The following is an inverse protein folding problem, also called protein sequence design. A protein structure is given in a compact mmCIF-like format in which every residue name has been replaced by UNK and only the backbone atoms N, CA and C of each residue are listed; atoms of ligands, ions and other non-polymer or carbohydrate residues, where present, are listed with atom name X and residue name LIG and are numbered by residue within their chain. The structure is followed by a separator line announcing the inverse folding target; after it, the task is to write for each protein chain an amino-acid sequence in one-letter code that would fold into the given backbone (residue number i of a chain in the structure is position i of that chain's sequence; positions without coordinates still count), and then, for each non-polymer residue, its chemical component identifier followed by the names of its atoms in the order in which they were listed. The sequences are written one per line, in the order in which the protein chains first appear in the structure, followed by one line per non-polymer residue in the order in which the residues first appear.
data_IF_260658445867
#
_entry.id   IF_260658445867
#
_cell.length_a   1.000
_cell.length_b   1.000
_cell.length_c   1.000
_cell.angle_alpha   90.00
_cell.angle_beta   90.00
_cell.angle_gamma   90.00
#
_symmetry.space_group_name_H-M   'P 1'
#
loop_
_entity.id
_entity.type
_entity.pdbx_description
1 polymer ?
#
# COMPACT_ATOMS: atom_id res chain seq x y z
N UNK A 1 12.40 17.80 -0.45
CA UNK A 1 10.98 17.68 -0.14
C UNK A 1 10.74 17.80 1.00
N UNK A 2 9.83 18.04 1.34
CA UNK A 2 9.22 18.09 2.51
C UNK A 2 7.84 17.37 2.14
N UNK A 3 7.50 17.28 2.98
CA UNK A 3 5.65 16.97 2.15
C UNK A 3 5.47 15.86 2.74
N UNK A 4 5.90 14.67 3.53
CA UNK A 4 5.92 13.40 2.99
C UNK A 4 4.65 13.06 3.59
N UNK A 5 3.75 14.02 4.29
CA UNK A 5 2.53 13.71 4.57
C UNK A 5 1.68 12.73 4.02
N UNK A 6 1.00 11.64 4.18
CA UNK A 6 0.39 11.55 3.31
C UNK A 6 1.13 10.25 2.80
N UNK A 7 2.41 10.01 2.50
CA UNK A 7 2.98 8.90 2.06
C UNK A 7 2.79 7.58 2.55
N UNK A 8 2.66 6.70 1.62
CA UNK A 8 2.73 5.18 2.01
C UNK A 8 4.17 4.85 2.98
N UNK A 9 3.82 4.04 3.98
CA UNK A 9 5.24 3.65 4.55
C UNK A 9 6.20 2.60 4.42
N UNK A 10 5.56 1.84 3.45
CA UNK A 10 6.19 1.08 2.34
C UNK A 10 5.83 1.20 1.02
N UNK A 11 6.87 1.39 0.19
CA UNK A 11 6.63 1.20 -1.44
C UNK A 11 7.54 0.22 -2.19
N UNK A 12 6.74 -0.61 -2.77
CA UNK A 12 7.43 -1.74 -3.52
C UNK A 12 7.08 -1.73 -4.57
N UNK A 13 7.95 -2.32 -5.93
CA UNK A 13 7.45 -3.06 -7.47
C UNK A 13 7.35 -4.10 -7.34
N UNK A 14 6.34 -4.69 -7.52
CA UNK A 14 6.39 -6.24 -7.87
C UNK A 14 5.67 -6.48 -9.41
N UNK A 15 6.69 -7.02 -10.22
CA UNK A 15 6.13 -7.64 -11.29
C UNK A 15 6.12 -6.80 -12.04
N UNK A 16 6.69 -4.98 -11.77
CA UNK A 16 5.73 -4.47 -12.83
C UNK A 16 4.78 -3.02 -11.94
N UNK A 17 4.30 -3.61 -10.97
CA UNK A 17 2.59 -3.02 -10.36
C UNK A 17 3.81 -2.50 -9.26
N UNK A 18 3.14 -1.08 -8.78
CA UNK A 18 3.52 -0.02 -7.86
C UNK A 18 2.47 -0.12 -6.97
N UNK A 19 2.86 -1.05 -5.86
CA UNK A 19 2.56 -1.77 -4.79
C UNK A 19 2.56 -0.51 -2.85
N UNK A 20 1.47 -0.34 -2.60
CA UNK A 20 1.90 0.83 -1.27
C UNK A 20 1.36 0.28 -0.19
N UNK A 21 1.97 0.76 1.57
CA UNK A 21 1.15 -0.17 2.35
C UNK A 21 1.54 0.71 3.32
N UNK A 22 0.27 1.07 4.09
CA UNK A 22 0.43 1.83 5.28
C UNK A 22 -0.15 1.22 6.23
N UNK A 23 0.62 0.70 7.50
CA UNK A 23 0.98 0.43 8.19
C UNK A 23 0.66 0.88 9.86
N UNK A 24 -0.55 0.71 10.04
CA UNK A 24 -1.31 0.77 11.13
C UNK A 24 -1.44 -0.24 12.19
N UNK A 25 -2.08 0.21 13.84
CA UNK A 25 -2.30 -0.44 14.75
C UNK A 25 -3.68 -1.15 14.44
N UNK A 26 -4.21 -2.70 15.08
CA UNK A 26 -5.54 -2.93 14.79
C UNK A 26 -6.49 -1.87 14.77
N UNK A 27 -6.62 -0.55 15.59
CA UNK A 27 -7.45 0.22 16.03
C UNK A 27 -7.16 1.43 15.36
N UNK A 28 -5.88 1.49 14.98
CA UNK A 28 -5.73 2.68 14.31
C UNK A 28 -6.28 2.57 12.84
N UNK A 29 -7.02 4.05 12.85
CA UNK A 29 -7.41 4.74 11.29
C UNK A 29 -6.74 5.23 10.50
N UNK A 30 -6.62 5.29 9.30
CA UNK A 30 -6.15 5.47 8.02
C UNK A 30 -6.29 7.38 8.16
N UNK A 31 -5.54 8.54 7.90
CA UNK A 31 -6.14 9.62 8.15
C UNK A 31 -6.72 10.33 7.26
N UNK A 32 -7.23 11.38 6.83
CA UNK A 32 -8.01 11.65 5.63
C UNK A 32 -6.95 11.86 4.56
N UNK A 33 -5.63 12.28 4.48
CA UNK A 33 -4.79 12.47 3.61
C UNK A 33 -4.32 11.25 3.12
N UNK A 34 -4.33 10.26 4.57
CA UNK A 34 -3.44 8.58 3.69
C UNK A 34 -5.22 8.22 2.92
N UNK A 35 -6.01 8.35 3.37
CA UNK A 35 -7.21 7.26 2.62
C UNK A 35 -7.36 8.46 0.69
N UNK A 36 -6.44 9.79 1.10
CA UNK A 36 -7.12 10.14 -0.57
C UNK A 36 -5.66 9.82 -1.36
N UNK A 37 -4.69 9.43 -0.08
CA UNK A 37 -3.06 9.10 -1.19
C UNK A 37 -3.53 7.20 -1.78
N UNK A 38 -4.32 6.71 -0.87
CA UNK A 38 -4.24 5.08 -1.22
C UNK A 38 -5.36 5.41 -2.53
N UNK A 39 -6.30 6.10 -2.83
CA UNK A 39 -7.08 6.14 -3.56
C UNK A 39 -6.38 6.34 -5.34
N UNK A 40 -5.74 7.86 -4.90
CA UNK A 40 -5.21 7.97 -6.06
C UNK A 40 -4.19 7.13 -6.67
N UNK A 41 -3.16 6.55 -5.27
CA UNK A 41 -2.94 5.17 -5.92
C UNK A 41 -3.25 4.62 -6.96
N UNK A 42 -4.65 3.99 -6.40
CA UNK A 42 -5.82 3.00 -6.97
C UNK A 42 -5.96 3.84 -7.90
N UNK A 43 -6.60 4.86 -8.21
CA UNK A 43 -6.74 5.15 -9.59
C UNK A 43 -5.99 5.29 -10.32
N UNK A 44 -4.76 5.32 -10.15
CA UNK A 44 -3.51 6.00 -11.20
C UNK A 44 -3.26 3.97 -11.83
N UNK A 45 -3.82 2.98 -11.06
CA UNK A 45 -3.10 1.70 -11.78
C UNK A 45 -2.77 0.97 -10.62
N UNK A 46 -2.18 1.33 -9.94
CA UNK A 46 -1.43 0.52 -8.54
C UNK A 46 -2.59 0.23 -7.32
N UNK A 47 -2.12 -0.16 -6.37
CA UNK A 47 -2.34 -1.29 -5.70
C UNK A 47 -2.19 -0.53 -4.02
N UNK A 48 -2.99 -0.59 -3.20
CA UNK A 48 -2.75 0.27 -2.10
C UNK A 48 -3.53 -0.72 -0.55
N UNK A 49 -2.71 -0.54 0.14
CA UNK A 49 -3.29 -1.65 1.70
C UNK A 49 -3.21 -0.81 2.78
N UNK A 50 -4.17 -0.61 3.60
CA UNK A 50 -4.08 -0.58 5.13
C UNK A 50 -3.59 -2.05 5.83
N UNK A 51 -2.57 -2.29 5.95
CA UNK A 51 -2.20 -3.29 7.00
C UNK A 51 -1.97 -3.11 8.34
N UNK A 52 -1.79 -4.07 9.06
CA UNK A 52 -1.47 -3.86 10.49
C UNK A 52 -0.24 -4.81 11.06
N UNK A 53 0.18 -5.70 10.26
CA UNK A 53 1.43 -6.73 10.22
C UNK A 53 2.12 -6.61 9.38
N UNK A 54 3.53 -7.41 9.68
CA UNK A 54 4.12 -7.56 8.57
C UNK A 54 3.93 -8.88 8.24
N UNK A 55 2.91 -9.72 8.34
CA UNK A 55 2.20 -10.75 8.37
C UNK A 55 1.74 -10.79 6.90
N UNK A 56 0.33 -9.20 7.26
CA UNK A 56 -0.31 -9.34 6.02
C UNK A 56 0.74 -8.51 4.79
N UNK A 57 2.04 -7.79 5.30
CA UNK A 57 2.57 -7.61 4.14
C UNK A 57 2.75 -8.91 3.34
N UNK A 58 3.17 -9.74 4.02
CA UNK A 58 4.05 -11.22 3.58
C UNK A 58 2.99 -11.72 2.63
N UNK A 59 1.69 -11.72 3.38
CA UNK A 59 0.37 -12.75 2.33
C UNK A 59 0.30 -11.65 1.03
N UNK A 60 0.12 -10.42 1.28
CA UNK A 60 -0.16 -10.23 -0.20
C UNK A 60 0.93 -9.91 -0.80
N UNK A 61 2.17 -10.07 -0.62
CA UNK A 61 3.09 -9.73 -1.94
C UNK A 61 3.21 -10.98 -1.89
N UNK A 62 3.24 -12.47 -1.32
CA UNK A 62 2.85 -13.89 -2.16
C UNK A 62 1.90 -13.43 -3.11
N UNK A 63 0.72 -13.14 -2.88
CA UNK A 63 -0.26 -12.99 -3.44
C UNK A 63 0.08 -12.30 -5.04
N UNK A 64 0.68 -11.27 -4.56
CA UNK A 64 0.84 -10.88 -5.84
C UNK A 64 1.66 -11.01 -7.12
N UNK A 65 2.89 -11.63 -6.49
CA UNK A 65 3.91 -12.53 -7.12
C UNK A 65 3.76 -13.43 -7.68
N UNK A 66 2.35 -14.38 -6.93
CA UNK A 66 2.19 -15.46 -7.88
C UNK A 66 0.62 -15.06 -8.72
N UNK A 67 0.49 -14.14 -8.83
CA UNK A 67 -0.68 -13.55 -10.01
C UNK A 67 -0.40 -13.75 -11.20
N UNK A 68 -1.41 -14.06 -11.93
CA UNK A 68 -0.74 -14.23 -13.36
C UNK A 68 -0.47 -12.51 -14.28
N UNK A 69 0.39 -12.28 -14.74
CA UNK A 69 0.84 -11.23 -14.98
C UNK A 69 0.01 -10.55 -16.39
N UNK A 70 -0.52 -9.18 -16.30
CA UNK A 70 -1.61 -8.88 -17.31
C UNK A 70 -0.81 -8.09 -18.53
#
# INVERSE_FOLDING_TARGET
MYGTAGLPDIIACIRGRFVAFEVKTPIGKLTKLQEITIQKIRDAGGQAFKVTSAIEVAQILKKLEDSPYE
#
